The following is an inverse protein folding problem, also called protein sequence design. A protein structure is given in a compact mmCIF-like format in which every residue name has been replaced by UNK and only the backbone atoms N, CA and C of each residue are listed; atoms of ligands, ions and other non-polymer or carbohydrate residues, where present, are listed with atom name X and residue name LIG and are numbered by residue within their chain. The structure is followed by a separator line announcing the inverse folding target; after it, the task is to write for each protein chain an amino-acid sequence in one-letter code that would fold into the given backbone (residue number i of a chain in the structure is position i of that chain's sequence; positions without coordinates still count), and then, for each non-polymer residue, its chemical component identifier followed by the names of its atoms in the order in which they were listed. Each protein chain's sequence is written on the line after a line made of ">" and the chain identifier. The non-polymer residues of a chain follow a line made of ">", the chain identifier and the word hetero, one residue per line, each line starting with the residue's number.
data_IF_638617496521
#
_entry.id   IF_638617496521
#
_cell.length_a   1.000
_cell.length_b   1.000
_cell.length_c   1.000
_cell.angle_alpha   90.00
_cell.angle_beta   90.00
_cell.angle_gamma   90.00
#
_symmetry.space_group_name_H-M   'P 1'
#
loop_
_entity.id
_entity.type
_entity.pdbx_description
1 polymer ?
#
# COMPACT_ATOMS: atom_id res chain seq x y z
N UNK A 1 4.29 -2.39 12.09
CA UNK A 1 6.06 -2.99 12.41
C UNK A 1 5.97 -2.74 14.16
N UNK A 2 6.95 -3.65 14.57
CA UNK A 2 7.46 -3.41 15.95
C UNK A 2 8.67 -2.34 16.02
N UNK A 3 9.05 -1.78 14.56
CA UNK A 3 10.55 -0.89 14.81
C UNK A 3 10.14 -0.04 13.94
N UNK A 4 11.22 0.61 13.35
CA UNK A 4 11.12 1.68 12.30
C UNK A 4 10.03 3.07 11.87
N UNK A 5 9.47 2.42 12.86
CA UNK A 5 8.34 4.02 13.22
C UNK A 5 8.16 4.73 14.22
N UNK A 6 9.62 4.75 15.43
CA UNK A 6 9.75 5.16 16.58
C UNK A 6 9.81 6.76 16.32
N UNK A 7 10.15 6.88 15.11
CA UNK A 7 10.60 8.09 15.03
C UNK A 7 10.09 9.07 13.61
N UNK A 8 8.83 9.05 13.22
CA UNK A 8 8.18 9.29 11.62
C UNK A 8 9.04 10.49 11.55
N UNK A 9 8.92 11.48 11.84
CA UNK A 9 9.84 12.38 11.60
C UNK A 9 11.35 12.28 11.20
N UNK A 10 12.06 11.23 11.79
CA UNK A 10 13.24 10.85 11.26
C UNK A 10 13.38 10.11 10.29
N UNK A 11 12.79 8.67 9.68
CA UNK A 11 12.38 8.14 9.32
C UNK A 11 11.68 7.99 7.95
N UNK A 12 10.49 8.57 8.20
CA UNK A 12 9.64 8.49 6.77
C UNK A 12 9.42 10.01 5.80
N UNK A 13 9.54 11.21 7.22
CA UNK A 13 9.39 12.30 6.51
C UNK A 13 10.77 12.46 5.28
N UNK A 14 11.95 12.08 5.71
CA UNK A 14 12.84 12.21 4.71
C UNK A 14 12.99 11.57 3.33
N UNK A 15 11.82 10.57 3.35
CA UNK A 15 11.38 9.94 2.44
C UNK A 15 10.17 10.31 1.19
N UNK A 16 9.81 10.98 2.02
CA UNK A 16 8.40 11.56 0.87
C UNK A 16 8.79 12.34 -0.39
N UNK A 17 9.91 12.86 -0.70
CA UNK A 17 10.36 13.67 -1.67
C UNK A 17 10.21 12.53 -2.92
N UNK A 18 10.81 10.89 -2.68
CA UNK A 18 11.25 10.18 -3.44
C UNK A 18 9.82 9.29 -3.51
N UNK A 19 8.84 9.39 -3.09
CA UNK A 19 7.53 9.12 -2.90
C UNK A 19 6.70 9.25 -4.51
N UNK A 20 5.95 8.70 -4.97
CA UNK A 20 4.97 9.33 -5.72
C UNK A 20 3.57 9.54 -5.18
N UNK A 21 3.36 8.73 -3.67
CA UNK A 21 2.41 9.06 -3.15
C UNK A 21 2.25 8.39 -1.69
N UNK A 22 2.19 9.22 -0.51
CA UNK A 22 2.52 8.83 1.10
C UNK A 22 1.39 8.03 1.56
N UNK A 23 1.24 7.31 1.84
CA UNK A 23 -0.25 6.27 2.71
C UNK A 23 0.25 6.41 3.92
N UNK A 24 -0.49 7.20 4.90
CA UNK A 24 -0.57 7.41 6.22
C UNK A 24 -1.89 7.49 6.73
N UNK A 25 -1.77 7.32 8.38
CA UNK A 25 -3.31 7.32 9.43
C UNK A 25 -3.64 8.88 9.10
N UNK A 26 -4.71 9.60 9.95
CA UNK A 26 -4.98 10.80 9.92
C UNK A 26 -4.22 11.23 11.36
N UNK A 27 -3.85 10.95 12.31
CA UNK A 27 -2.93 11.21 13.53
C UNK A 27 -1.29 11.65 13.00
N UNK A 28 -0.87 10.78 12.03
CA UNK A 28 0.34 10.83 11.43
C UNK A 28 0.58 12.11 10.54
N UNK A 29 -0.59 12.00 9.47
CA UNK A 29 -0.53 13.15 8.70
C UNK A 29 -0.75 14.84 9.37
N UNK A 30 -1.61 14.87 10.65
CA UNK A 30 -2.05 16.22 10.79
C UNK A 30 -0.52 16.29 12.03
N UNK A 31 0.45 15.31 12.56
CA UNK A 31 0.96 15.89 13.21
C UNK A 31 2.23 15.73 12.99
N UNK A 32 2.79 15.06 12.04
CA UNK A 32 4.71 15.13 11.56
C UNK A 32 4.55 15.04 10.40
N UNK A 33 3.32 15.13 8.91
CA UNK A 33 4.05 15.26 7.82
C UNK A 33 3.75 17.03 7.37
N UNK A 34 4.74 17.31 6.83
CA UNK A 34 5.42 18.91 6.61
C UNK A 34 3.90 19.40 5.95
N UNK A 35 3.73 20.73 6.40
CA UNK A 35 1.89 21.00 5.68
C UNK A 35 2.18 21.70 4.28
N UNK A 36 3.41 22.01 3.75
CA UNK A 36 4.15 22.38 2.39
C UNK A 36 4.18 21.13 1.55
N UNK A 37 4.06 19.60 1.88
CA UNK A 37 4.22 18.27 1.74
C UNK A 37 2.69 18.66 -0.14
N UNK A 38 3.85 18.55 -1.12
CA UNK A 38 3.22 18.79 -2.27
C UNK A 38 3.11 17.03 -3.15
N UNK A 39 3.54 15.75 -2.45
CA UNK A 39 3.06 14.59 -2.63
C UNK A 39 1.44 14.44 -2.79
N UNK A 40 1.00 13.61 -3.26
CA UNK A 40 -0.33 13.07 -2.87
C UNK A 40 -0.64 12.19 -1.43
N UNK A 41 -1.45 12.48 -1.09
CA UNK A 41 -1.82 11.38 0.29
C UNK A 41 -2.97 10.91 0.23
N UNK A 42 -2.64 9.20 -0.05
CA UNK A 42 -3.38 8.16 0.34
C UNK A 42 -3.83 7.83 2.11
N UNK A 43 -4.83 8.07 2.20
CA UNK A 43 -5.48 8.67 3.95
C UNK A 43 -6.02 6.86 4.20
N UNK A 44 -5.20 5.96 5.02
CA UNK A 44 -5.58 4.94 5.98
C UNK A 44 -7.20 5.61 6.77
N UNK A 45 -8.42 4.99 5.72
CA UNK A 45 -9.65 5.87 6.60
C UNK A 45 -10.08 4.70 7.42
N UNK A 46 -9.89 4.02 7.93
CA UNK A 46 -10.04 2.73 8.80
C UNK A 46 -9.32 2.86 9.71
N UNK A 47 -9.67 2.10 11.32
CA UNK A 47 -9.26 2.11 12.39
C UNK A 47 -7.74 1.30 12.05
N UNK A 48 -6.74 1.26 12.61
CA UNK A 48 -5.53 0.48 12.70
C UNK A 48 -5.37 -0.34 14.02
N UNK A 49 -5.76 -1.58 13.52
CA UNK A 49 -5.48 -2.68 15.06
C UNK A 49 -3.59 -3.02 15.06
N UNK A 50 -4.07 -3.10 16.20
CA UNK A 50 -2.59 -4.09 17.42
C UNK A 50 -2.13 -5.19 16.23
N UNK A 51 -1.10 -5.76 16.53
CA UNK A 51 -0.58 -7.01 16.27
C UNK A 51 -1.11 -8.18 16.90
N UNK A 52 -1.75 -8.06 17.99
CA UNK A 52 -2.14 -8.03 19.25
C UNK A 52 -3.59 -9.08 18.93
N UNK A 53 -4.47 -7.88 17.87
CA UNK A 53 -5.88 -8.46 17.57
C UNK A 53 -5.49 -9.05 15.80
N UNK A 54 -7.22 -9.83 15.84
CA UNK A 54 -7.56 -9.99 14.45
C UNK A 54 -7.71 -8.72 14.01
N UNK A 55 -7.90 -8.52 12.79
CA UNK A 55 -8.26 -7.28 11.56
C UNK A 55 -10.06 -7.32 11.98
N UNK A 56 -10.06 -6.11 12.72
CA UNK A 56 -11.24 -5.33 12.76
C UNK A 56 -11.41 -4.07 12.60
N UNK A 57 -11.20 -3.67 11.07
CA UNK A 57 -11.06 -2.79 11.09
C UNK A 57 -13.05 -1.70 10.54
N UNK A 58 -12.64 -0.80 11.46
CA UNK A 58 -13.86 0.25 10.84
C UNK A 58 -13.59 1.44 10.15
N UNK A 59 -14.17 2.24 9.12
CA UNK A 59 -14.51 3.23 8.46
C UNK A 59 -14.32 4.53 9.60
N UNK A 60 -13.78 5.14 10.27
CA UNK A 60 -14.39 6.34 11.12
C UNK A 60 -13.77 7.53 10.59
N UNK A 61 -13.47 7.79 9.36
CA UNK A 61 -12.97 8.76 8.90
C UNK A 61 -14.11 9.57 7.97
N UNK A 62 -14.93 10.12 7.98
CA UNK A 62 -15.57 10.78 7.28
C UNK A 62 -15.06 11.62 5.70
N UNK A 63 -15.86 11.85 4.56
CA UNK A 63 -15.35 12.17 3.76
C UNK A 63 -14.96 13.91 3.65
N UNK A 64 -16.07 14.57 4.30
CA UNK A 64 -15.57 15.73 4.82
C UNK A 64 -14.45 16.08 5.15
N UNK A 65 -13.62 15.28 6.31
CA UNK A 65 -12.61 15.29 6.98
C UNK A 65 -11.26 15.21 6.43
N UNK A 66 -11.52 14.12 5.42
CA UNK A 66 -10.65 13.81 4.24
C UNK A 66 -10.35 15.09 3.49
N UNK A 67 -11.69 15.82 2.70
CA UNK A 67 -10.93 16.77 1.74
C UNK A 67 -11.02 17.88 2.64
N UNK A 68 -11.05 18.75 4.21
CA UNK A 68 -10.14 19.60 4.46
C UNK A 68 -9.25 19.33 4.93
N UNK A 69 -8.49 17.59 4.89
CA UNK A 69 -7.09 17.42 5.17
C UNK A 69 -6.21 17.20 3.41
N UNK A 70 -6.96 17.82 2.63
CA UNK A 70 -6.06 17.47 1.20
C UNK A 70 -5.95 16.40 0.67
N UNK A 71 -6.88 14.94 0.92
CA UNK A 71 -6.32 14.15 1.09
C UNK A 71 -5.91 13.87 -0.56
N UNK A 72 -5.70 12.91 -1.24
CA UNK A 72 -5.74 12.52 -2.58
C UNK A 72 -6.43 11.65 -3.01
N UNK A 73 -6.14 10.75 -1.67
CA UNK A 73 -6.72 9.04 -1.94
C UNK A 73 -7.24 8.65 -0.72
N UNK A 74 -8.25 7.95 -0.16
CA UNK A 74 -8.20 6.99 0.27
C UNK A 74 -8.40 5.58 0.44
N UNK A 75 -7.95 5.01 1.59
CA UNK A 75 -7.34 3.31 1.48
C UNK A 75 -8.06 2.59 2.61
N UNK A 76 -9.11 1.51 2.35
CA UNK A 76 -9.84 0.93 3.22
C UNK A 76 -9.81 -0.64 3.11
N UNK A 77 -9.49 -1.13 4.37
CA UNK A 77 -9.41 -2.48 4.29
C UNK A 77 -10.27 -3.94 3.73
N UNK A 78 -10.52 -4.63 3.20
CA UNK A 78 -11.26 -5.74 2.53
C UNK A 78 -10.06 -6.98 3.29
N UNK A 79 -11.10 -7.71 4.39
CA UNK A 79 -10.89 -8.81 5.12
C UNK A 79 -12.13 -10.18 3.74
N UNK A 80 -10.98 -10.89 3.19
CA UNK A 80 -12.14 -11.89 2.42
C UNK A 80 -11.51 -13.38 2.87
N UNK A 81 -12.38 -14.19 3.10
CA UNK A 81 -12.45 -15.34 3.74
C UNK A 81 -12.01 -14.76 5.77
N UNK A 82 -12.36 -14.14 5.97
CA UNK A 82 -12.64 -13.91 7.58
C UNK A 82 -14.28 -13.81 7.85
N UNK A 83 -14.48 -15.34 8.14
CA UNK A 83 -15.72 -15.29 8.61
C UNK A 83 -16.15 -14.52 9.38
N UNK A 84 -15.38 -13.59 10.54
CA UNK A 84 -16.22 -12.55 11.45
C UNK A 84 -16.11 -11.46 11.03
N UNK A 85 -15.12 -11.05 10.01
CA UNK A 85 -15.67 -9.23 9.49
C UNK A 85 -15.28 -9.27 7.94
N UNK A 86 -15.45 -10.36 6.98
CA UNK A 86 -15.48 -10.00 5.91
C UNK A 86 -16.78 -9.34 5.38
N UNK A 87 -18.44 -9.76 5.61
CA UNK A 87 -19.29 -8.68 5.47
C UNK A 87 -19.03 -7.59 6.02
N UNK A 88 -18.47 -6.96 7.10
CA UNK A 88 -18.05 -5.63 7.86
C UNK A 88 -17.31 -4.88 6.68
N UNK A 89 -16.16 -5.25 6.57
CA UNK A 89 -14.97 -4.76 5.46
C UNK A 89 -15.46 -4.51 4.23
N UNK A 90 -16.26 -5.68 3.61
CA UNK A 90 -17.29 -5.30 2.09
C UNK A 90 -17.86 -3.99 2.65
N UNK A 91 -18.69 -3.97 3.38
CA UNK A 91 -19.53 -2.79 3.74
C UNK A 91 -18.89 -1.69 3.92
N UNK A 92 -17.90 -1.82 4.38
CA UNK A 92 -17.12 -0.21 5.17
C UNK A 92 -16.14 0.03 3.90
N UNK A 93 -15.87 -0.93 2.89
CA UNK A 93 -15.24 -0.56 1.36
C UNK A 93 -16.37 0.41 0.62
N UNK A 94 -17.61 -0.75 0.53
CA UNK A 94 -18.71 0.17 -0.01
C UNK A 94 -18.84 1.40 0.03
N UNK A 95 -19.43 1.61 1.56
CA UNK A 95 -19.32 2.73 2.16
C UNK A 95 -18.46 4.32 2.07
N UNK A 96 -17.56 3.78 1.80
CA UNK A 96 -16.25 4.83 1.76
C UNK A 96 -16.52 5.00 0.21
N UNK A 97 -16.41 3.83 -0.89
CA UNK A 97 -16.55 4.12 -2.45
C UNK A 97 -18.22 4.91 -2.61
N UNK A 98 -19.03 5.04 -2.14
CA UNK A 98 -20.21 5.44 -1.83
C UNK A 98 -20.44 7.20 -2.06
N UNK A 99 -19.63 7.68 -0.55
CA UNK A 99 -19.17 8.68 -0.35
C UNK A 99 -18.00 9.63 -0.95
N UNK A 100 -17.03 8.21 -1.15
CA UNK A 100 -16.35 9.39 -2.00
C UNK A 100 -16.05 10.03 -3.15
N UNK A 101 -16.98 8.81 -4.07
CA UNK A 101 -17.39 9.10 -5.62
C UNK A 101 -18.00 10.43 -5.86
N UNK A 102 -19.09 10.80 -4.36
CA UNK A 102 -19.52 12.11 -5.12
C UNK A 102 -18.58 13.64 -5.04
N UNK A 103 -17.26 13.20 -4.73
CA UNK A 103 -16.18 14.23 -4.80
C UNK A 103 -14.88 13.97 -5.40
N UNK A 104 -14.99 13.01 -6.31
CA UNK A 104 -14.13 12.58 -6.96
C UNK A 104 -12.98 11.98 -6.39
N UNK A 105 -12.70 11.46 -5.33
CA UNK A 105 -12.14 11.01 -4.58
C UNK A 105 -11.74 9.29 -4.45
N UNK A 106 -10.74 9.26 -5.27
CA UNK A 106 -10.27 7.47 -5.73
C UNK A 106 -10.03 6.93 -4.30
N UNK A 107 -10.78 5.97 -4.06
CA UNK A 107 -10.77 4.71 -2.84
C UNK A 107 -9.99 3.56 -3.53
N UNK A 108 -8.56 3.01 -2.53
CA UNK A 108 -7.92 2.33 -2.48
C UNK A 108 -8.60 0.65 -1.95
N UNK A 109 -8.99 -0.32 -2.42
CA UNK A 109 -9.19 -1.19 -1.35
C UNK A 109 -8.01 -2.23 -1.22
N UNK A 110 -7.66 -2.24 0.04
CA UNK A 110 -6.53 -2.58 0.65
C UNK A 110 -6.69 -4.13 0.68
N UNK A 111 -6.54 -5.59 0.47
CA UNK A 111 -7.01 -6.54 0.41
C UNK A 111 -6.14 -7.47 1.35
N UNK A 112 -7.02 -8.29 2.58
CA UNK A 112 -6.15 -9.32 3.33
C UNK A 112 -6.91 -10.57 3.34
N UNK A 113 -6.54 -11.80 2.93
CA UNK A 113 -6.94 -13.02 3.34
C UNK A 113 -7.25 -13.66 4.24
N UNK A 114 -8.02 -13.86 4.77
CA UNK A 114 -8.50 -14.80 5.98
C UNK A 114 -7.09 -15.84 6.49
N UNK A 115 -6.83 -16.25 7.57
CA UNK A 115 -5.42 -16.68 8.07
C UNK A 115 -5.94 -18.77 7.54
N UNK A 116 -7.02 -18.70 7.54
CA UNK A 116 -7.07 -20.36 6.62
C UNK A 116 -6.74 -20.20 5.44
N UNK A 117 -7.05 -19.18 4.92
CA UNK A 117 -6.61 -19.07 2.95
C UNK A 117 -5.26 -19.38 2.84
N UNK A 118 -5.32 -19.96 1.86
CA UNK A 118 -3.93 -20.18 0.76
C UNK A 118 -3.41 -18.94 0.19
N UNK A 119 -2.08 -18.24 0.70
CA UNK A 119 -1.60 -16.99 0.04
C UNK A 119 -1.28 -17.17 -1.31
N UNK A 120 -1.92 -17.45 -2.15
CA UNK A 120 -1.61 -17.74 -3.54
C UNK A 120 -2.88 -16.90 -4.91
N UNK A 121 -2.16 -16.92 -6.00
CA UNK A 121 -2.74 -16.33 -7.10
C UNK A 121 -4.47 -16.54 -6.97
N UNK A 122 -4.72 -17.35 -6.89
CA UNK A 122 -6.29 -18.14 -6.81
C UNK A 122 -6.93 -16.54 -5.67
N UNK A 123 -6.59 -16.92 -4.86
CA UNK A 123 -7.11 -15.54 -3.52
C UNK A 123 -6.87 -14.70 -3.54
N UNK A 124 -5.69 -13.71 -3.80
CA UNK A 124 -5.61 -12.83 -4.25
C UNK A 124 -6.35 -12.28 -5.42
N UNK A 125 -6.42 -12.88 -6.34
CA UNK A 125 -7.41 -12.57 -7.65
C UNK A 125 -8.58 -12.31 -7.49
N UNK A 126 -9.34 -13.46 -6.78
CA UNK A 126 -10.53 -13.60 -5.85
C UNK A 126 -10.96 -11.74 -4.87
N UNK A 127 -9.91 -11.79 -4.28
CA UNK A 127 -9.71 -11.02 -3.19
C UNK A 127 -9.81 -9.28 -3.57
N UNK A 128 -8.76 -9.12 -4.62
CA UNK A 128 -8.84 -7.90 -5.95
C UNK A 128 -9.83 -7.87 -6.71
N UNK A 129 -10.48 -8.64 -7.23
CA UNK A 129 -12.06 -8.50 -7.70
C UNK A 129 -13.31 -8.58 -6.95
N UNK A 130 -12.84 -8.46 -6.06
CA UNK A 130 -14.56 -8.13 -4.73
C UNK A 130 -14.16 -6.85 -4.63
N UNK A 131 -12.97 -6.28 -4.58
CA UNK A 131 -12.48 -5.01 -4.39
C UNK A 131 -13.15 -3.86 -5.12
N UNK A 132 -12.55 -4.30 -6.60
CA UNK A 132 -12.94 -3.76 -7.61
C UNK A 132 -14.30 -4.01 -8.10
N UNK A 133 -14.92 -5.00 -7.52
CA UNK A 133 -16.31 -4.69 -8.00
C UNK A 133 -17.40 -4.05 -6.85
N UNK A 134 -16.21 -4.10 -5.75
CA UNK A 134 -17.11 -3.35 -5.06
C UNK A 134 -17.22 -1.37 -5.16
N UNK A 135 -16.57 -0.66 -6.07
CA UNK A 135 -16.11 0.43 -6.54
C UNK A 135 -14.62 0.88 -6.55
N UNK A 136 -13.60 0.03 -5.82
CA UNK A 136 -12.47 0.55 -5.62
C UNK A 136 -11.97 1.21 -6.78
N UNK A 137 -11.27 2.30 -6.98
CA UNK A 137 -10.52 2.79 -7.76
C UNK A 137 -8.87 1.94 -8.50
N UNK A 138 -8.55 1.26 -7.34
CA UNK A 138 -6.82 1.12 -6.84
C UNK A 138 -7.10 -0.25 -6.23
N UNK A 139 -6.33 -1.27 -6.60
CA UNK A 139 -6.20 -2.53 -5.44
C UNK A 139 -5.25 -2.38 -4.41
N UNK A 140 -4.50 -2.97 -3.70
CA UNK A 140 -3.32 -2.66 -2.87
C UNK A 140 -3.34 -4.25 -2.36
N UNK A 141 -2.66 -5.27 -2.92
CA UNK A 141 -2.50 -6.95 -3.20
C UNK A 141 -1.48 -7.15 -2.22
N UNK A 142 -1.11 -8.11 -2.07
CA UNK A 142 0.62 -9.50 -1.73
C UNK A 142 0.76 -9.73 -3.26
N UNK A 143 2.09 -9.61 -3.72
CA UNK A 143 2.52 -10.45 -4.51
C UNK A 143 2.61 -12.15 -4.23
N UNK A 144 2.57 -12.66 -5.28
CA UNK A 144 3.03 -13.96 -5.09
C UNK A 144 3.21 -14.89 -6.42
N UNK A 145 3.63 -16.02 -6.75
CA UNK A 145 3.75 -17.00 -7.92
C UNK A 145 2.14 -16.74 -8.31
N UNK A 146 2.39 -16.56 -9.80
CA UNK A 146 1.40 -16.26 -10.93
C UNK A 146 0.49 -15.07 -10.75
N UNK A 147 1.16 -13.81 -10.48
CA UNK A 147 0.66 -12.84 -10.07
C UNK A 147 -0.06 -11.83 -11.23
N UNK A 148 0.53 -12.20 -12.68
CA UNK A 148 -0.24 -12.02 -13.80
C UNK A 148 -1.23 -12.16 -14.20
N UNK A 149 -1.40 -13.45 -13.04
CA UNK A 149 -3.26 -13.69 -13.24
C UNK A 149 -4.04 -13.22 -12.25
N UNK A 150 -3.36 -12.67 -11.02
CA UNK A 150 -3.66 -11.61 -10.70
C UNK A 150 -4.78 -10.38 -10.91
N UNK A 151 -3.21 -9.18 -11.69
CA UNK A 151 -3.40 -8.28 -12.43
C UNK A 151 -4.60 -8.25 -13.42
N UNK A 152 -4.13 -9.46 -14.59
CA UNK A 152 -5.49 -9.96 -15.30
C UNK A 152 -6.89 -10.15 -14.58
N UNK A 153 -6.73 -10.34 -13.52
CA UNK A 153 -8.27 -11.06 -12.75
C UNK A 153 -9.03 -9.46 -12.68
N UNK A 154 -8.26 -8.22 -12.48
CA UNK A 154 -8.69 -7.12 -11.54
C UNK A 154 -9.14 -5.92 -12.54
N UNK A 155 -9.83 -5.72 -12.90
CA UNK A 155 -9.85 -4.56 -13.85
C UNK A 155 -9.65 -3.11 -13.83
N UNK A 156 -9.11 -2.92 -12.84
CA UNK A 156 -8.47 -1.57 -12.17
C UNK A 156 -7.02 -1.80 -11.47
N UNK A 157 -6.44 -0.90 -11.45
CA UNK A 157 -4.61 -0.76 -11.56
C UNK A 157 -4.47 -1.76 -9.89
N UNK A 158 -3.51 -2.51 -10.27
CA UNK A 158 -3.35 -2.76 -8.85
C UNK A 158 -1.64 -3.00 -8.25
N UNK A 159 -1.49 -2.51 -7.28
CA UNK A 159 -0.45 -2.58 -6.49
C UNK A 159 -0.11 -3.45 -5.19
N UNK A 160 1.31 -3.85 -5.70
CA UNK A 160 1.66 -4.78 -4.47
C UNK A 160 2.49 -4.22 -2.90
N UNK A 161 1.95 -5.22 -2.08
CA UNK A 161 2.01 -4.63 -0.79
C UNK A 161 3.62 -5.14 -1.05
N UNK A 162 4.36 -4.61 0.37
CA UNK A 162 5.94 -5.15 0.53
C UNK A 162 6.10 -6.47 0.95
N UNK A 163 5.09 -6.38 1.67
CA UNK A 163 4.91 -7.60 2.79
C UNK A 163 6.00 -7.67 3.91
N UNK A 164 7.08 -8.48 4.34
CA UNK A 164 7.57 -8.63 5.74
C UNK A 164 8.99 -8.10 4.82
N UNK A 165 9.92 -7.43 5.87
CA UNK A 165 11.38 -6.82 5.84
C UNK A 165 12.15 -8.13 4.72
N UNK A 166 12.39 -8.14 3.50
CA UNK A 166 13.48 -8.67 3.25
C UNK A 166 14.72 -7.67 2.45
N UNK A 167 15.74 -8.52 2.64
CA UNK A 167 17.12 -7.79 2.25
C UNK A 167 16.44 -7.57 0.92
N UNK A 168 17.90 -6.42 1.05
CA UNK A 168 17.70 -5.03 -0.04
C UNK A 168 17.42 -5.37 -1.55
N UNK A 169 18.55 -6.43 -2.04
CA UNK A 169 18.01 -7.02 -3.12
C UNK A 169 16.79 -7.75 -3.62
N UNK A 170 16.60 -8.44 -2.78
CA UNK A 170 15.21 -9.30 -2.80
C UNK A 170 14.29 -8.56 -2.79
N UNK A 171 14.24 -7.53 -2.18
CA UNK A 171 12.93 -6.64 -2.29
C UNK A 171 13.19 -5.45 -3.57
N UNK A 172 14.20 -5.22 -4.22
CA UNK A 172 14.13 -5.48 -5.57
C UNK A 172 13.71 -5.90 -6.58
N UNK A 173 14.16 -7.57 -6.57
CA UNK A 173 13.84 -8.61 -7.35
C UNK A 173 12.07 -8.24 -7.09
N UNK A 174 11.42 -8.23 -5.84
CA UNK A 174 9.82 -8.19 -5.57
C UNK A 174 9.62 -7.57 -6.40
N UNK A 175 10.09 -5.91 -6.46
CA UNK A 175 9.40 -4.85 -7.56
C UNK A 175 9.17 -5.33 -8.68
N UNK A 176 10.80 -5.74 -9.05
CA UNK A 176 10.75 -5.91 -10.64
C UNK A 176 9.46 -7.02 -11.42
N UNK A 177 9.28 -7.92 -10.58
CA UNK A 177 9.17 -8.78 -10.96
C UNK A 177 7.22 -8.69 -10.66
N UNK A 178 6.90 -7.89 -9.88
CA UNK A 178 5.63 -7.41 -9.69
C UNK A 178 5.09 -6.71 -10.98
N UNK A 179 5.86 -5.53 -11.28
CA UNK A 179 6.18 -4.41 -12.64
C UNK A 179 5.42 -5.33 -13.72
N UNK A 180 6.83 -6.63 -13.69
CA UNK A 180 6.75 -7.18 -15.28
C UNK A 180 5.55 -8.20 -15.18
N UNK A 181 5.10 -8.64 -14.22
CA UNK A 181 4.03 -9.32 -13.87
C UNK A 181 2.59 -8.68 -14.00
N UNK A 182 2.43 -7.37 -14.52
CA UNK A 182 0.88 -6.56 -14.70
C UNK A 182 1.31 -5.31 -13.37
N UNK A 183 1.66 -5.54 -12.32
CA UNK A 183 1.65 -4.83 -11.46
C UNK A 183 1.53 -2.94 -12.10
N UNK A 184 0.63 -1.95 -11.35
CA UNK A 184 0.80 -0.75 -11.74
C UNK A 184 1.69 -0.26 -10.51
N UNK A 185 2.37 -0.52 -9.76
CA UNK A 185 3.13 -0.09 -8.71
C UNK A 185 3.78 -0.99 -7.65
N UNK A 186 4.19 -0.19 -6.79
CA UNK A 186 4.88 -0.61 -5.62
C UNK A 186 4.15 0.67 -3.83
N UNK A 187 3.50 -0.51 -3.01
CA UNK A 187 3.28 0.29 -1.68
C UNK A 187 4.09 -0.27 -0.69
N UNK A 188 5.09 0.02 -0.43
CA UNK A 188 6.22 0.07 0.20
C UNK A 188 6.36 0.46 1.51
N UNK A 189 6.48 -0.45 2.86
CA UNK A 189 7.03 0.62 3.90
C UNK A 189 7.99 -0.25 4.32
N UNK A 190 7.96 -1.41 5.17
CA UNK A 190 9.36 -1.93 5.66
C UNK A 190 10.97 -2.12 4.78
N UNK A 191 9.96 -2.70 3.40
CA UNK A 191 11.58 -2.99 2.68
C UNK A 191 12.62 -1.51 2.42
N UNK A 192 11.51 -0.77 3.05
CA UNK A 192 12.16 1.08 2.40
C UNK A 192 13.35 1.22 3.65
N UNK A 193 11.68 1.91 5.19
CA UNK A 193 11.86 2.66 6.37
C UNK A 193 13.19 1.67 7.20
N UNK A 194 12.85 0.55 6.81
CA UNK A 194 14.26 -0.84 7.79
C UNK A 194 14.95 -1.06 6.92
N UNK A 195 15.08 -0.30 5.74
CA UNK A 195 16.82 -0.82 5.09
C UNK A 195 17.96 -0.19 5.74
N UNK A 196 19.07 -0.65 6.00
CA UNK A 196 20.23 -0.21 5.80
C UNK A 196 20.32 1.53 5.91
N UNK A 197 19.97 1.58 4.48
CA UNK A 197 19.85 3.33 3.66
C UNK A 197 18.97 3.56 3.27
N UNK A 198 17.59 3.90 3.86
CA UNK A 198 15.64 3.82 3.54
C UNK A 198 16.17 5.06 2.36
N UNK A 199 16.59 5.96 2.45
CA UNK A 199 17.08 6.98 1.27
C UNK A 199 17.69 6.36 0.06
N UNK A 200 18.93 5.53 -0.05
CA UNK A 200 18.99 4.83 -1.03
C UNK A 200 18.17 4.08 -1.58
N UNK A 201 17.59 3.15 -0.58
CA UNK A 201 16.51 2.64 -0.60
C UNK A 201 15.05 2.75 -1.51
N UNK A 202 14.81 3.79 -1.07
CA UNK A 202 13.33 4.46 -1.95
C UNK A 202 13.92 4.70 -3.33
N UNK A 203 15.10 5.52 -3.27
CA UNK A 203 15.61 5.99 -4.83
C UNK A 203 15.71 4.43 -5.78
N UNK A 204 16.17 3.71 -5.28
CA UNK A 204 16.45 2.20 -6.10
C UNK A 204 15.45 1.52 -6.30
N UNK A 205 14.11 1.56 -5.36
CA UNK A 205 13.12 1.08 -6.01
C UNK A 205 12.14 2.09 -7.16
N UNK A 206 12.13 3.12 -6.58
CA UNK A 206 11.98 4.23 -7.70
C UNK A 206 12.28 3.92 -8.95
N UNK A 207 13.51 3.73 -9.43
CA UNK A 207 14.00 3.37 -10.31
C UNK A 207 13.94 2.31 -10.74
N UNK A 208 14.34 1.33 -10.22
CA UNK A 208 13.08 -0.29 -10.81
C UNK A 208 11.95 -0.26 -11.07
N UNK A 209 10.74 0.51 -10.98
CA UNK A 209 9.56 0.34 -10.57
C UNK A 209 9.28 1.65 -12.22
N UNK A 210 10.15 2.66 -12.38
CA UNK A 210 9.79 3.82 -13.44
C UNK A 210 11.09 3.66 -14.50
N UNK A 211 11.96 3.10 -14.23
CA UNK A 211 12.93 3.35 -15.20
C UNK A 211 13.39 2.17 -15.64
N UNK A 212 12.72 1.03 -15.71
CA UNK A 212 13.01 0.19 -16.68
C UNK A 212 14.55 -1.04 -16.27
N UNK A 213 15.14 -0.08 -14.91
CA UNK A 213 16.45 -0.84 -14.67
C UNK A 213 15.51 -2.95 -14.26
N UNK A 214 17.29 -3.46 -13.78
CA UNK A 214 16.43 -4.75 -13.42
C UNK A 214 17.63 -4.43 -12.26
N UNK A 215 16.99 -5.49 -11.05
CA UNK A 215 17.52 -5.77 -9.52
C UNK A 215 18.58 -5.76 -9.22
N UNK A 216 19.86 -5.67 -10.15
CA UNK A 216 21.15 -5.72 -10.00
C UNK A 216 21.91 -4.39 -10.58
N UNK A 217 20.94 -3.55 -10.92
CA UNK A 217 21.40 -2.23 -11.42
C UNK A 217 20.74 -1.07 -10.54
N UNK A 218 19.42 -1.71 -10.13
CA UNK A 218 19.18 -1.49 -8.62
C UNK A 218 19.55 -1.42 -7.68
N UNK A 219 20.94 -2.76 -7.26
CA UNK A 219 21.04 -2.58 -6.03
C UNK A 219 22.24 -2.18 -6.29
N UNK A 220 22.99 -1.71 -7.66
CA UNK A 220 24.01 -1.33 -7.67
C UNK A 220 23.60 0.03 -7.58
N UNK A 221 23.13 0.88 -7.13
CA UNK A 221 22.44 1.81 -7.59
C UNK A 221 22.41 2.40 -5.94
N UNK A 222 21.20 1.15 -5.29
CA UNK A 222 21.71 1.47 -3.71
C UNK A 222 22.74 1.76 -3.09
N UNK A 223 24.03 1.35 -3.72
CA UNK A 223 25.00 0.72 -3.41
C UNK A 223 26.12 1.99 -3.27
N UNK A 224 25.68 2.70 -4.22
CA UNK A 224 26.17 4.08 -4.56
C UNK A 224 25.74 5.06 -4.19
N UNK A 225 24.41 4.90 -3.90
CA UNK A 225 23.93 5.81 -2.69
C UNK A 225 23.71 5.89 -1.08
N UNK A 226 24.48 4.75 0.01
CA UNK A 226 24.21 4.55 0.38
C UNK A 226 25.75 4.61 0.82
N UNK A 227 26.64 4.96 0.78
CA UNK A 227 27.73 5.64 0.65
C UNK A 227 28.01 6.84 1.47
#
# INVERSE_FOLDING_TARGET
>A
PTSGLERIDLNIVPLIEYADCLMCTRGILQSTIPANTTKPICLRSDAGTSILTDLNDNVLIDIEDAIRMNVSAMAVMLAIGDEAHEAKTVANLYKAVDKASRYNIPVMGVTAVGKQMARDARYFGLASRICAENGANIVKTYYCEGFEKVAAACPVPVVIAGGKKLPEKEALELCYNAINDGAAGVDMGRNVFQSTSPVAMIQAVHAVVHQDITPDQGYELFRDLAK
#
